data_IF_320937101447
#
_entry.id   IF_320937101447
#
_cell.length_a   1.000
_cell.length_b   1.000
_cell.length_c   1.000
_cell.angle_alpha   90.00
_cell.angle_beta   90.00
_cell.angle_gamma   90.00
#
_symmetry.space_group_name_H-M   'P 1'
#
loop_
_entity.id
_entity.type
_entity.pdbx_description
1 polymer ?
#
# COMPACT_ATOMS: atom_id res chain seq x y z
N UNK A 1 -13.48 -29.27 14.35
CA UNK A 1 -13.91 -27.75 14.88
C UNK A 1 -12.84 -26.96 14.26
N UNK A 2 -13.80 -26.30 13.33
CA UNK A 2 -12.96 -25.08 12.82
C UNK A 2 -12.94 -24.15 13.21
N UNK A 3 -11.93 -23.57 14.19
CA UNK A 3 -12.12 -22.08 14.94
C UNK A 3 -12.13 -21.02 13.71
N UNK A 4 -13.33 -20.04 13.56
CA UNK A 4 -13.28 -19.05 12.85
C UNK A 4 -12.15 -18.15 12.41
N UNK A 5 -11.90 -18.66 11.64
CA UNK A 5 -10.86 -17.32 10.48
C UNK A 5 -11.98 -16.11 11.03
N UNK A 6 -12.25 -15.33 11.45
CA UNK A 6 -12.37 -13.48 11.50
C UNK A 6 -12.43 -13.27 10.22
N UNK A 7 -13.26 -13.29 9.47
CA UNK A 7 -12.96 -12.91 8.09
C UNK A 7 -12.76 -11.19 8.33
N UNK A 8 -11.33 -10.69 8.00
CA UNK A 8 -10.84 -9.22 8.53
C UNK A 8 -11.91 -8.53 7.88
N UNK A 9 -12.50 -7.38 8.20
CA UNK A 9 -13.08 -6.61 8.19
C UNK A 9 -12.86 -5.62 6.52
N UNK A 10 -13.95 -5.80 5.70
CA UNK A 10 -13.58 -5.59 3.90
C UNK A 10 -13.78 -3.83 4.61
N UNK A 11 -13.37 -2.79 3.99
CA UNK A 11 -13.60 -1.05 3.58
C UNK A 11 -14.46 -0.90 3.56
N UNK A 12 -14.65 -0.29 4.86
CA UNK A 12 -16.49 0.09 4.10
C UNK A 12 -17.49 -0.80 5.78
N UNK A 13 -16.95 -1.53 6.28
CA UNK A 13 -17.73 -1.68 7.47
C UNK A 13 -17.63 -1.05 8.53
N UNK A 14 -18.74 -0.69 9.58
CA UNK A 14 -18.74 -0.06 10.84
C UNK A 14 -18.32 -0.62 12.11
N UNK A 15 -17.34 -1.01 12.04
CA UNK A 15 -16.93 -1.99 13.24
C UNK A 15 -17.03 -0.95 15.08
N UNK A 16 -18.19 -1.93 15.53
CA UNK A 16 -17.95 -1.68 16.86
C UNK A 16 -17.33 -2.43 17.60
N UNK A 17 -16.14 -1.82 18.81
CA UNK A 17 -15.32 -2.41 19.43
C UNK A 17 -16.20 -2.90 21.02
N UNK A 18 -15.78 -3.41 21.66
CA UNK A 18 -16.83 -3.76 23.15
C UNK A 18 -15.80 -3.67 24.18
N UNK A 19 -14.11 -3.67 23.23
CA UNK A 19 -12.83 -3.44 24.44
C UNK A 19 -12.13 -3.47 23.92
N UNK A 20 -10.76 -2.64 24.07
CA UNK A 20 -9.40 -1.90 23.95
C UNK A 20 -8.89 -3.38 22.88
N UNK A 21 -8.77 -4.66 23.55
CA UNK A 21 -7.91 -6.12 22.90
C UNK A 21 -9.09 -6.19 21.83
N UNK A 22 -10.08 -6.40 21.56
CA UNK A 22 -10.50 -6.52 20.25
C UNK A 22 -10.18 -5.69 19.52
N UNK A 23 -10.49 -3.85 19.31
CA UNK A 23 -9.76 -3.01 18.99
C UNK A 23 -8.23 -3.01 18.48
N UNK A 24 -7.27 -3.72 19.18
CA UNK A 24 -5.77 -4.20 18.83
C UNK A 24 -6.28 -5.17 18.34
N UNK A 25 -6.99 -6.18 17.89
CA UNK A 25 -6.78 -7.33 17.10
C UNK A 25 -7.76 -6.68 15.83
N UNK A 26 -8.59 -6.35 15.70
CA UNK A 26 -8.88 -5.66 14.35
C UNK A 26 -7.70 -4.65 14.06
N UNK A 27 -7.23 -3.93 14.38
CA UNK A 27 -6.13 -2.89 14.28
C UNK A 27 -4.91 -3.93 12.80
N UNK A 28 -4.59 -5.19 13.40
CA UNK A 28 -3.33 -6.08 13.70
C UNK A 28 -4.06 -6.74 12.71
N UNK A 29 -4.87 -7.24 12.15
CA UNK A 29 -5.82 -7.56 11.03
C UNK A 29 -6.04 -6.33 9.78
N UNK A 30 -6.32 -5.12 10.44
CA UNK A 30 -5.88 -4.44 8.62
C UNK A 30 -4.42 -4.27 8.62
N UNK A 31 -3.24 -4.14 9.46
CA UNK A 31 -2.30 -4.25 9.09
C UNK A 31 -1.61 -5.61 8.44
N UNK A 32 -2.39 -6.57 9.00
CA UNK A 32 -2.04 -7.79 7.87
C UNK A 32 -2.41 -7.58 6.59
N UNK A 33 -3.60 -7.38 6.58
CA UNK A 33 -3.95 -6.95 5.07
C UNK A 33 -3.37 -5.47 4.10
N UNK A 34 -2.99 -4.56 5.02
CA UNK A 34 -2.13 -3.57 4.60
C UNK A 34 -0.57 -4.02 3.35
N UNK A 35 -0.02 -4.89 4.62
CA UNK A 35 1.20 -5.65 4.35
C UNK A 35 1.31 -6.62 3.04
N UNK A 36 -0.03 -7.50 2.84
CA UNK A 36 0.10 -8.36 1.75
C UNK A 36 -0.42 -7.52 0.22
N UNK A 37 -1.25 -6.38 0.80
CA UNK A 37 -1.44 -5.48 -0.43
C UNK A 37 -0.39 -4.39 -1.04
N UNK A 38 0.63 -4.23 -0.24
CA UNK A 38 1.87 -3.29 -0.03
C UNK A 38 2.69 -4.51 -1.21
N UNK A 39 2.58 -5.82 -0.76
CA UNK A 39 3.52 -6.51 -1.12
C UNK A 39 3.28 -7.22 -2.61
N UNK A 40 1.86 -7.26 -2.79
CA UNK A 40 1.08 -7.60 -4.47
C UNK A 40 2.04 -6.08 -5.30
N UNK A 41 1.70 -4.88 -4.63
CA UNK A 41 1.81 -3.83 -5.12
C UNK A 41 3.27 -3.63 -5.80
N UNK A 42 4.18 -4.27 -4.91
CA UNK A 42 5.88 -4.18 -5.37
C UNK A 42 5.66 -4.94 -6.37
N UNK A 43 5.70 -6.29 -6.06
CA UNK A 43 5.49 -7.01 -7.30
C UNK A 43 4.64 -6.28 -8.76
N UNK A 44 4.01 -5.82 -8.76
CA UNK A 44 3.00 -5.24 -9.82
C UNK A 44 4.49 -3.69 -10.31
N UNK A 45 4.47 -3.17 -9.56
CA UNK A 45 5.39 -2.22 -9.70
C UNK A 45 6.99 -3.15 -10.07
N UNK A 46 7.52 -4.08 -9.45
CA UNK A 46 8.56 -4.37 -10.60
C UNK A 46 8.22 -4.92 -11.84
N UNK A 47 7.33 -5.87 -11.70
CA UNK A 47 6.99 -6.39 -13.59
C UNK A 47 6.97 -4.84 -14.42
N UNK A 48 6.05 -3.85 -14.11
CA UNK A 48 5.69 -2.75 -14.91
C UNK A 48 7.58 -2.09 -15.44
N UNK A 49 8.16 -1.92 -14.51
CA UNK A 49 9.64 -1.26 -14.28
C UNK A 49 10.32 -2.35 -15.16
N UNK A 50 10.82 -3.70 -15.32
CA UNK A 50 11.17 -4.52 -16.25
C UNK A 50 10.14 -4.58 -17.72
N UNK A 51 9.29 -4.38 -17.64
CA UNK A 51 8.49 -4.21 -19.17
C UNK A 51 9.13 -2.59 -19.86
N UNK A 52 9.18 -1.24 -19.25
CA UNK A 52 9.76 -0.52 -19.44
C UNK A 52 10.85 -0.27 -19.98
N UNK A 53 11.81 -1.43 -18.92
CA UNK A 53 13.05 -1.29 -19.27
C UNK A 53 13.23 -1.99 -20.56
N UNK A 54 12.64 -3.09 -21.01
CA UNK A 54 12.46 -3.67 -21.87
C UNK A 54 12.25 -2.96 -23.29
N UNK A 55 11.48 -1.76 -23.11
CA UNK A 55 11.16 -1.06 -24.05
C UNK A 55 12.36 0.18 -24.33
N UNK A 56 13.61 0.27 -23.81
CA UNK A 56 14.11 1.74 -23.29
C UNK A 56 13.99 2.18 -22.72
N UNK A 57 12.86 2.70 -22.21
CA UNK A 57 12.10 3.78 -21.13
C UNK A 57 13.01 3.62 -20.04
N UNK A 58 12.29 4.94 -19.67
CA UNK A 58 12.51 5.45 -17.90
C UNK A 58 12.63 4.80 -16.83
N UNK A 59 13.56 4.05 -16.08
CA UNK A 59 13.52 3.73 -14.64
C UNK A 59 12.23 4.64 -14.38
N UNK A 60 11.91 5.89 -13.79
CA UNK A 60 10.93 6.53 -13.35
C UNK A 60 10.26 6.77 -13.93
N UNK A 61 8.91 7.11 -13.79
CA UNK A 61 7.97 7.84 -14.98
C UNK A 61 7.47 9.13 -13.56
N UNK A 62 8.01 10.45 -13.80
CA UNK A 62 7.42 11.62 -12.69
C UNK A 62 5.89 11.94 -13.13
N UNK A 63 5.55 12.12 -14.02
CA UNK A 63 4.27 12.46 -14.53
C UNK A 63 3.08 11.26 -13.62
N UNK A 64 3.77 9.82 -13.74
CA UNK A 64 2.48 9.15 -13.31
C UNK A 64 2.88 8.54 -11.62
N UNK A 65 4.07 8.78 -11.10
CA UNK A 65 4.36 9.38 -9.58
C UNK A 65 3.69 10.37 -8.69
N UNK A 66 3.93 11.83 -9.63
CA UNK A 66 2.97 12.60 -9.81
C UNK A 66 1.43 12.45 -9.24
N UNK A 67 0.61 11.93 -10.46
CA UNK A 67 -0.74 11.25 -10.42
C UNK A 67 -0.89 10.38 -9.16
N UNK A 68 0.15 9.47 -8.28
CA UNK A 68 -0.54 8.94 -7.34
C UNK A 68 -0.02 9.29 -6.30
N UNK A 69 0.48 10.64 -6.01
CA UNK A 69 0.80 11.60 -4.85
C UNK A 69 -0.71 12.27 -4.76
N UNK A 70 -1.15 12.50 -6.15
CA UNK A 70 -2.20 14.11 -5.57
C UNK A 70 -3.00 13.06 -5.26
N UNK A 71 -3.82 11.48 -6.17
CA UNK A 71 -4.95 10.81 -5.18
C UNK A 71 -4.74 10.40 -3.81
N UNK A 72 -3.16 10.04 -3.35
CA UNK A 72 -3.02 10.17 -1.65
C UNK A 72 -3.41 11.27 -1.02
N UNK A 73 -3.13 12.47 -1.60
CA UNK A 73 -3.00 13.55 -0.75
C UNK A 73 -4.66 14.33 -0.92
N UNK A 74 -5.63 14.34 -1.60
CA UNK A 74 -6.87 14.40 -1.86
C UNK A 74 -7.50 13.56 -1.09
N UNK A 75 -7.01 12.23 -0.49
CA UNK A 75 -8.17 11.27 0.35
C UNK A 75 -7.27 11.46 1.77
N UNK A 76 -5.81 11.50 1.98
CA UNK A 76 -5.38 11.56 3.27
C UNK A 76 -4.99 12.70 3.89
N UNK A 77 -5.00 13.97 2.74
CA UNK A 77 -4.33 15.00 3.09
C UNK A 77 -3.04 15.41 3.15
N UNK A 78 -2.23 16.29 4.14
CA UNK A 78 -1.25 16.62 3.83
C UNK A 78 0.16 15.20 4.32
N UNK A 79 -0.51 14.58 5.05
CA UNK A 79 -0.25 13.25 5.49
C UNK A 79 0.13 11.89 4.21
N UNK A 80 -1.06 12.18 3.70
CA UNK A 80 -1.05 11.32 2.12
C UNK A 80 -0.04 11.48 1.52
N UNK A 81 0.78 12.51 1.18
CA UNK A 81 1.79 12.70 0.37
C UNK A 81 3.28 12.00 0.98
N UNK A 82 2.82 11.92 2.72
CA UNK A 82 4.38 10.95 2.91
C UNK A 82 4.06 9.84 2.81
N UNK A 83 2.40 9.29 2.76
CA UNK A 83 2.62 7.76 2.85
C UNK A 83 2.78 7.34 1.43
N UNK A 84 2.40 7.85 0.15
CA UNK A 84 2.72 8.10 -1.43
C UNK A 84 3.83 8.00 -1.18
N UNK A 85 4.84 8.75 -0.51
CA UNK A 85 6.07 8.60 -0.79
C UNK A 85 6.73 7.47 -0.38
N UNK A 86 6.83 6.98 1.04
CA UNK A 86 6.83 5.66 1.51
C UNK A 86 6.49 4.43 0.65
N UNK A 87 5.19 4.48 -0.14
CA UNK A 87 5.07 3.42 -0.96
C UNK A 87 5.75 3.19 -2.24
N UNK A 88 5.83 4.58 -2.93
CA UNK A 88 6.46 4.57 -3.86
C UNK A 88 8.28 4.18 -3.44
N UNK A 89 8.52 4.97 -3.14
CA UNK A 89 10.13 3.74 -2.05
C UNK A 89 10.24 2.82 -1.81
N UNK A 90 9.19 1.97 -1.41
CA UNK A 90 9.51 0.83 -1.11
C UNK A 90 8.89 0.05 -2.29
N UNK A 91 8.51 -0.08 -3.29
CA UNK A 91 8.29 -0.62 -4.77
C UNK A 91 9.27 -0.41 -5.30
N UNK A 92 9.87 0.91 -5.60
CA UNK A 92 11.27 0.75 -6.99
C UNK A 92 12.56 1.20 -6.13
N UNK A 93 12.64 1.00 -4.53
CA UNK A 93 13.74 1.21 -4.26
C UNK A 93 14.00 2.51 -4.08
N UNK A 94 15.53 2.85 -2.91
CA UNK A 94 15.58 4.43 -2.75
C UNK A 94 16.07 4.66 -3.89
N UNK A 95 16.14 5.74 -4.54
CA UNK A 95 16.79 6.49 -5.49
C UNK A 95 18.51 6.54 -4.79
N UNK A 96 19.50 5.80 -5.65
CA UNK A 96 20.65 5.61 -4.73
C UNK A 96 21.52 4.35 -3.90
N UNK A 97 20.71 3.13 -4.55
CA UNK A 97 20.99 1.81 -4.53
C UNK A 97 21.00 1.04 -6.04
N UNK A 98 22.01 1.59 -6.47
CA UNK A 98 22.54 0.96 -7.61
C UNK A 98 24.12 0.87 -8.26
#
# INVERSE_FOLDING_TARGET
MLTGAGRAPIAGESLTISNIAEGRQHIDDIDAQLRELLATRRDLSRQIQALRSAEGGPRIEHARENEIIAVWANELGPRGVEIAMAVLTLCRGAAGQS
#
